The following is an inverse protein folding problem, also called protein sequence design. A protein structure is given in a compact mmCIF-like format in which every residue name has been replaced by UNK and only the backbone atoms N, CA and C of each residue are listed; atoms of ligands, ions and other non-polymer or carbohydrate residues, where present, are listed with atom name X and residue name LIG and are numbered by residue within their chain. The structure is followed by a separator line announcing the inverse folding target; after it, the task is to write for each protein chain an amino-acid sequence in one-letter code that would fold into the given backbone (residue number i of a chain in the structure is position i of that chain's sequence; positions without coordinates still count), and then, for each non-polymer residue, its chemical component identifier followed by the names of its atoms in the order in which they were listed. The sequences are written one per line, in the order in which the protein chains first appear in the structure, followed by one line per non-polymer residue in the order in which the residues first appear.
data_IF_647980089105
#
_entry.id   IF_647980089105
#
_cell.length_a   1.000
_cell.length_b   1.000
_cell.length_c   1.000
_cell.angle_alpha   90.00
_cell.angle_beta   90.00
_cell.angle_gamma   90.00
#
_symmetry.space_group_name_H-M   'P 1'
#
loop_
_entity.id
_entity.type
_entity.pdbx_description
1 polymer ?
#
# COMPACT_ATOMS: atom_id res chain seq x y z
N UNK A 1 -0.23 11.40 5.50
CA UNK A 1 -0.52 10.20 6.87
C UNK A 1 -0.88 10.14 7.77
N UNK A 2 -1.72 10.86 8.40
CA UNK A 2 -2.07 11.07 9.41
C UNK A 2 -3.81 10.56 9.39
N UNK A 3 -4.45 10.93 8.21
CA UNK A 3 -5.74 10.39 7.90
C UNK A 3 -5.77 8.82 7.57
N UNK A 4 -4.55 8.27 7.07
CA UNK A 4 -4.67 6.95 6.66
C UNK A 4 -4.66 5.92 7.63
N UNK A 5 -5.04 4.79 7.36
CA UNK A 5 -5.16 3.81 8.08
C UNK A 5 -3.78 3.16 7.89
N UNK A 6 -3.11 3.18 6.68
CA UNK A 6 -1.94 2.64 6.37
C UNK A 6 -0.98 3.10 5.31
N UNK A 7 0.24 2.69 4.96
CA UNK A 7 1.19 3.30 3.72
C UNK A 7 1.65 2.30 2.96
N UNK A 8 1.21 2.89 1.82
CA UNK A 8 2.01 1.73 0.65
C UNK A 8 2.71 2.69 -0.10
N UNK A 9 3.85 2.46 -0.13
CA UNK A 9 5.49 2.83 -1.39
C UNK A 9 5.43 2.26 -2.01
N UNK A 10 5.61 2.86 -2.97
CA UNK A 10 6.78 1.93 -4.35
C UNK A 10 7.61 2.17 -4.33
N UNK A 11 8.32 3.13 -3.91
CA UNK A 11 9.76 3.77 -3.98
C UNK A 11 9.95 4.39 -2.48
N UNK A 12 11.20 3.74 -2.06
CA UNK A 12 11.78 4.08 -0.64
C UNK A 12 12.32 2.89 0.12
N UNK A 13 13.23 3.30 1.10
CA UNK A 13 14.29 2.04 1.43
C UNK A 13 13.74 2.38 3.01
N UNK A 14 14.44 1.44 3.91
CA UNK A 14 13.78 1.65 5.37
C UNK A 14 14.18 3.13 5.66
N UNK A 15 14.65 3.63 5.55
CA UNK A 15 15.63 4.95 6.06
C UNK A 15 14.57 5.91 5.48
N UNK A 16 13.79 6.01 4.60
CA UNK A 16 12.61 6.87 3.87
C UNK A 16 12.35 7.74 5.04
N UNK A 17 11.80 9.23 4.52
CA UNK A 17 11.02 9.69 5.71
C UNK A 17 9.48 9.41 5.71
N UNK A 18 9.37 9.14 4.60
CA UNK A 18 7.57 8.25 4.85
C UNK A 18 7.95 7.07 5.90
N UNK A 19 8.62 6.33 5.75
CA UNK A 19 8.53 5.26 7.14
C UNK A 19 9.69 5.81 8.30
N UNK A 20 10.06 6.86 8.31
CA UNK A 20 10.44 7.11 10.10
C UNK A 20 9.06 7.71 10.67
N UNK A 21 8.16 8.24 9.57
CA UNK A 21 6.93 9.08 9.89
C UNK A 21 5.72 8.16 10.25
N UNK A 22 5.82 7.08 9.34
CA UNK A 22 4.78 5.71 9.42
C UNK A 22 5.34 4.98 11.02
N UNK A 23 6.38 4.70 11.23
CA UNK A 23 6.65 3.82 12.24
C UNK A 23 6.62 5.15 13.67
N UNK A 24 6.44 6.30 13.52
CA UNK A 24 6.15 7.42 14.75
C UNK A 24 5.14 6.76 15.26
N UNK A 25 4.15 7.07 14.14
CA UNK A 25 2.57 6.76 14.41
C UNK A 25 1.95 5.38 14.55
N UNK A 26 2.97 4.58 14.57
CA UNK A 26 2.67 3.06 14.47
C UNK A 26 1.41 2.65 13.59
N UNK A 27 1.83 2.98 12.70
CA UNK A 27 0.80 2.94 11.64
C UNK A 27 1.47 2.11 10.59
N UNK A 28 0.80 0.47 10.36
CA UNK A 28 0.93 -0.48 9.18
C UNK A 28 1.64 0.39 7.76
N UNK A 29 2.60 -0.34 7.36
CA UNK A 29 3.06 0.79 6.29
C UNK A 29 4.00 -0.65 5.64
N UNK A 30 4.14 -0.42 4.36
CA UNK A 30 4.75 -1.34 3.37
C UNK A 30 5.58 -0.23 2.05
N UNK A 31 6.88 -0.50 1.94
CA UNK A 31 7.90 0.45 1.58
C UNK A 31 8.69 -0.52 0.25
N UNK A 32 8.97 -0.11 -0.70
CA UNK A 32 9.94 -0.52 -1.87
C UNK A 32 9.12 -1.74 -2.25
N UNK A 33 7.91 -1.02 -3.00
CA UNK A 33 7.20 -1.98 -3.85
C UNK A 33 7.79 -1.71 -5.47
N UNK A 34 8.47 -1.74 -5.95
CA UNK A 34 8.90 -1.78 -6.92
C UNK A 34 8.42 -2.21 -8.11
N UNK A 35 7.84 -3.92 -7.61
CA UNK A 35 6.84 -4.26 -8.57
C UNK A 35 5.35 -3.59 -8.80
N UNK A 36 5.23 -2.12 -7.91
CA UNK A 36 3.87 -1.60 -7.72
C UNK A 36 4.06 -0.46 -8.78
N UNK A 37 3.78 -0.12 -10.24
CA UNK A 37 3.76 0.86 -10.44
C UNK A 37 2.67 1.78 -10.32
N UNK A 38 2.97 3.21 -9.98
CA UNK A 38 1.62 4.12 -9.33
C UNK A 38 1.90 5.44 -10.62
N UNK A 39 1.20 5.43 -11.49
CA UNK A 39 0.68 6.43 -12.56
C UNK A 39 -0.10 7.74 -11.53
N UNK A 40 0.96 8.69 -10.78
CA UNK A 40 0.50 9.97 -10.24
C UNK A 40 -0.68 10.53 -11.35
N UNK A 41 -0.01 10.32 -12.26
CA UNK A 41 -1.23 11.54 -12.80
C UNK A 41 -2.77 10.84 -13.44
N UNK A 42 -2.74 9.89 -14.02
CA UNK A 42 -3.73 9.01 -14.33
C UNK A 42 -4.46 8.85 -12.75
N UNK A 43 -3.57 8.50 -11.25
CA UNK A 43 -4.52 7.99 -10.21
C UNK A 43 -4.95 6.82 -10.00
N UNK A 44 -3.55 6.07 -11.03
CA UNK A 44 -3.85 4.38 -11.53
C UNK A 44 -2.69 3.49 -10.70
N UNK A 45 -2.83 2.76 -9.59
CA UNK A 45 -2.21 2.31 -8.96
C UNK A 45 -2.16 0.61 -9.78
N UNK A 46 -1.20 -0.25 -10.32
CA UNK A 46 -1.42 -1.54 -10.60
C UNK A 46 -0.40 -2.51 -9.75
N UNK A 47 -1.26 -3.21 -9.34
CA UNK A 47 -0.99 -4.50 -8.42
C UNK A 47 -0.68 -5.92 -9.22
N UNK A 48 0.16 -6.96 -8.70
CA UNK A 48 0.49 -7.93 -9.29
C UNK A 48 -0.24 -9.12 -7.50
N UNK A 49 -1.07 -9.79 -8.21
CA UNK A 49 -1.45 -10.60 -6.93
C UNK A 49 -0.85 -12.03 -7.17
N UNK A 50 -0.73 -12.73 -5.57
CA UNK A 50 -0.08 -13.96 -5.73
C UNK A 50 -0.75 -14.88 -6.83
N UNK A 51 -1.69 -14.89 -7.23
CA UNK A 51 -2.59 -15.46 -8.57
C UNK A 51 -1.99 -15.23 -9.51
N UNK A 52 -1.21 -14.38 -9.73
CA UNK A 52 -0.57 -13.80 -11.16
C UNK A 52 -1.19 -13.04 -11.93
N UNK A 53 -2.34 -12.12 -11.29
CA UNK A 53 -3.20 -11.68 -12.32
C UNK A 53 -2.86 -10.10 -11.42
N UNK A 54 -2.84 -9.30 -12.64
CA UNK A 54 -2.83 -7.53 -12.35
C UNK A 54 -3.95 -6.98 -12.51
N UNK A 55 -4.31 -6.50 -11.29
CA UNK A 55 -5.13 -5.64 -10.72
C UNK A 55 -4.85 -4.15 -10.81
N UNK A 56 -5.88 -3.46 -11.45
CA UNK A 56 -5.64 -2.09 -11.82
C UNK A 56 -6.79 -1.27 -11.01
N UNK A 57 -6.36 -0.62 -9.62
CA UNK A 57 -6.29 -0.03 -8.87
C UNK A 57 -6.94 1.90 -9.04
N UNK A 58 -8.06 2.45 -8.63
CA UNK A 58 -8.76 3.55 -9.08
C UNK A 58 -8.42 4.35 -7.61
N UNK A 59 -8.12 5.35 -7.62
CA UNK A 59 -8.98 6.29 -6.65
C UNK A 59 -10.33 6.19 -5.94
N UNK A 60 -10.46 5.68 -4.89
CA UNK A 60 -11.31 5.54 -4.50
C UNK A 60 -11.46 3.73 -3.90
N UNK A 61 -10.73 2.77 -4.69
CA UNK A 61 -10.61 1.50 -4.25
C UNK A 61 -10.30 1.37 -3.00
N UNK A 62 -11.44 -0.09 -2.74
CA UNK A 62 -10.87 -0.38 -1.30
C UNK A 62 -10.00 -1.24 -1.19
N UNK A 63 -8.54 -1.48 -0.60
CA UNK A 63 -7.31 -2.20 -0.48
C UNK A 63 -7.06 -2.38 0.66
N UNK A 64 -6.90 -3.97 1.22
CA UNK A 64 -6.09 -4.32 2.28
C UNK A 64 -4.91 -4.78 1.80
N UNK A 65 -4.00 -4.56 3.00
CA UNK A 65 -2.44 -5.30 2.68
C UNK A 65 -2.03 -5.49 3.93
N UNK A 66 -1.55 -6.68 3.89
CA UNK A 66 -0.57 -7.26 5.10
C UNK A 66 0.51 -7.22 4.69
N UNK A 67 1.48 -6.85 5.86
CA UNK A 67 2.97 -6.54 5.77
C UNK A 67 3.51 -7.84 7.01
N UNK A 68 4.09 -8.68 6.35
CA UNK A 68 4.81 -9.59 6.85
C UNK A 68 6.16 -8.99 7.20
N UNK A 69 6.93 -8.74 6.68
CA UNK A 69 8.38 -8.03 6.91
C UNK A 69 8.69 -6.65 6.82
N UNK A 70 7.69 -5.87 6.76
CA UNK A 70 8.42 -4.39 6.63
C UNK A 70 8.16 -4.05 4.60
N UNK A 71 8.96 -4.70 4.22
CA UNK A 71 9.54 -4.85 2.53
C UNK A 71 8.55 -6.01 1.71
N UNK A 72 8.27 -6.91 2.38
CA UNK A 72 7.16 -8.14 1.48
C UNK A 72 5.91 -7.93 2.79
N UNK A 73 4.90 -7.88 1.69
CA UNK A 73 3.73 -7.61 1.42
C UNK A 73 2.92 -8.05 0.43
N UNK A 74 1.88 -8.33 1.06
CA UNK A 74 0.29 -8.71 0.00
C UNK A 74 -0.60 -7.78 0.15
N UNK A 75 -1.03 -7.45 -1.12
CA UNK A 75 -1.98 -6.27 -1.14
C UNK A 75 -3.32 -6.94 -1.66
N UNK A 76 -4.53 -7.07 -1.12
CA UNK A 76 -5.69 -7.65 -1.31
C UNK A 76 -6.82 -6.71 -1.88
N UNK A 77 -7.52 -6.39 -3.06
CA UNK A 77 -8.81 -6.06 -3.43
C UNK A 77 -9.81 -5.99 -2.33
N UNK A 78 -10.45 -5.28 -1.58
CA UNK A 78 -11.25 -5.30 -0.59
C UNK A 78 -12.22 -5.13 -1.37
N UNK A 79 -13.46 -6.59 -1.39
CA UNK A 79 -14.67 -6.05 -2.07
C UNK A 79 -15.66 -5.93 -0.92
N UNK A 80 -15.33 -5.50 0.58
CA UNK A 80 -16.21 -5.10 1.30
C UNK A 80 -15.46 -4.86 2.96
N UNK A 81 -15.10 -3.47 2.47
CA UNK A 81 -14.39 -2.78 3.78
C UNK A 81 -15.30 -1.86 4.20
N UNK A 82 -15.87 -2.98 5.49
CA UNK A 82 -16.48 -2.03 6.45
C UNK A 82 -15.68 -1.14 7.41
N UNK A 83 -15.92 -0.09 7.42
CA UNK A 83 -14.62 1.02 8.60
C UNK A 83 -15.16 -0.08 9.48
N UNK A 84 -14.63 -0.39 10.06
CA UNK A 84 -14.03 -1.02 11.77
C UNK A 84 -14.69 0.34 12.69
N UNK A 85 -15.38 0.58 12.93
CA UNK A 85 -14.67 1.51 14.16
C UNK A 85 -13.72 1.66 15.18
#
# INVERSE_FOLDING_TARGET
MHAAEGILASRGGMTSHAVAVARGWGKPYVHGCSTLPIDANSKLMRVRTTSSTEVVLRDGDYIGFFCVNRTAGEVIKARNCRRLP
#
